data_IF_222440287310
#
_entry.id   IF_222440287310
#
_cell.length_a   1.000
_cell.length_b   1.000
_cell.length_c   1.000
_cell.angle_alpha   90.00
_cell.angle_beta   90.00
_cell.angle_gamma   90.00
#
_symmetry.space_group_name_H-M   'P 1'
#
loop_
_entity.id
_entity.type
_entity.pdbx_description
1 polymer ?
#
# COMPACT_ATOMS: atom_id res chain seq x y z
N UNK A 1 1.72 17.00 1.38
CA UNK A 1 0.39 17.32 1.31
C UNK A 1 0.19 18.45 0.34
N UNK A 2 0.46 19.48 0.73
CA UNK A 2 0.00 20.67 -0.27
C UNK A 2 0.59 20.24 -1.28
N UNK A 3 1.91 20.16 -1.49
CA UNK A 3 2.02 20.03 -3.18
C UNK A 3 1.62 18.92 -3.74
N UNK A 4 1.19 17.92 -3.41
CA UNK A 4 0.52 16.82 -4.11
C UNK A 4 -0.72 17.32 -4.61
N UNK A 5 -1.58 18.28 -3.59
CA UNK A 5 -2.79 18.70 -3.78
C UNK A 5 -3.18 19.91 -4.87
N UNK A 6 -1.59 20.43 -4.86
CA UNK A 6 -1.70 21.68 -5.96
C UNK A 6 -1.39 21.15 -7.46
N UNK A 7 -0.56 20.33 -6.85
CA UNK A 7 -0.42 19.52 -8.07
C UNK A 7 -1.68 19.12 -8.63
N UNK A 8 -2.64 18.10 -8.52
CA UNK A 8 -4.02 17.77 -8.43
C UNK A 8 -5.25 18.84 -8.96
N UNK A 9 -5.12 19.94 -8.49
CA UNK A 9 -6.24 21.57 -8.28
C UNK A 9 -5.51 22.13 -9.96
N UNK A 10 -4.18 22.18 -10.20
CA UNK A 10 -3.97 22.40 -11.36
C UNK A 10 -3.89 21.09 -12.70
N UNK A 11 -4.08 20.08 -12.36
CA UNK A 11 -4.67 19.42 -13.68
C UNK A 11 -5.80 19.54 -13.96
N UNK A 12 -6.78 19.62 -12.76
CA UNK A 12 -8.49 19.88 -13.08
C UNK A 12 -8.77 20.92 -13.40
N UNK A 13 -7.40 22.17 -13.58
CA UNK A 13 -7.40 23.47 -13.81
C UNK A 13 -8.51 24.62 -13.00
N UNK A 14 -8.63 24.31 -11.75
CA UNK A 14 -8.84 25.06 -10.95
C UNK A 14 -7.96 26.51 -11.00
N UNK A 15 -8.28 27.67 -10.97
CA UNK A 15 -7.82 28.64 -10.47
C UNK A 15 -7.73 29.52 -9.53
N UNK A 16 -8.59 28.88 -8.47
CA UNK A 16 -9.04 29.52 -7.40
C UNK A 16 -8.97 28.17 -5.83
N UNK A 17 -8.62 28.49 -5.00
CA UNK A 17 -8.42 27.34 -3.81
C UNK A 17 -10.06 27.84 -3.72
N UNK A 18 -10.68 26.41 -3.73
CA UNK A 18 -12.16 25.95 -3.85
C UNK A 18 -12.38 24.67 -2.39
N UNK A 19 -13.37 24.61 -2.18
CA UNK A 19 -14.34 23.81 -1.31
C UNK A 19 -13.89 22.56 -1.52
N UNK A 20 -13.74 21.99 -2.89
CA UNK A 20 -13.23 21.05 -3.53
C UNK A 20 -12.16 20.68 -3.22
N UNK A 21 -10.58 21.91 -3.53
CA UNK A 21 -9.76 21.70 -3.26
C UNK A 21 -9.14 21.49 -1.99
N UNK A 22 -9.45 22.06 -1.00
CA UNK A 22 -9.58 22.07 0.47
C UNK A 22 -9.73 20.90 0.98
N UNK A 23 -11.13 19.86 0.36
CA UNK A 23 -11.95 18.85 0.64
C UNK A 23 -10.29 17.63 0.11
N UNK A 24 -10.09 17.88 -1.10
CA UNK A 24 -8.69 17.06 -1.75
C UNK A 24 -7.43 17.34 -0.79
N UNK A 25 -7.32 18.64 0.01
CA UNK A 25 -5.88 18.56 1.06
C UNK A 25 -6.17 17.46 2.28
N UNK A 26 -7.99 17.82 2.89
CA UNK A 26 -7.14 16.78 3.81
C UNK A 26 -7.72 15.36 3.83
N UNK A 27 -7.99 15.04 2.49
CA UNK A 27 -8.28 13.40 2.05
C UNK A 27 -6.33 12.94 2.15
N UNK A 28 -5.90 13.72 1.27
CA UNK A 28 -4.27 13.96 1.06
C UNK A 28 -3.84 13.53 2.68
N UNK A 29 -3.96 14.50 3.14
CA UNK A 29 -3.71 14.88 4.70
C UNK A 29 -4.00 13.76 5.66
N UNK A 30 -4.74 13.26 5.61
CA UNK A 30 -5.64 12.00 6.63
C UNK A 30 -4.79 10.52 5.97
N UNK A 31 -4.32 9.90 4.72
CA UNK A 31 -3.59 9.46 3.93
C UNK A 31 -1.87 9.58 4.84
N UNK A 32 -1.71 10.59 4.62
CA UNK A 32 -0.33 11.05 5.40
C UNK A 32 -0.21 10.36 6.34
N UNK A 33 -0.87 11.23 7.54
CA UNK A 33 -1.37 10.53 8.77
C UNK A 33 -1.65 9.44 9.05
N UNK A 34 -2.27 8.51 8.17
CA UNK A 34 -2.55 7.20 8.30
C UNK A 34 -1.08 6.28 8.05
N UNK A 35 -0.37 6.85 7.33
CA UNK A 35 1.40 6.22 7.12
C UNK A 35 1.96 6.22 8.27
N UNK A 36 1.97 7.59 8.76
CA UNK A 36 2.67 7.35 10.03
C UNK A 36 2.44 7.09 11.14
N UNK A 37 0.96 6.60 11.41
CA UNK A 37 0.32 5.99 12.24
C UNK A 37 0.87 4.46 12.63
N UNK A 38 0.57 4.20 11.22
CA UNK A 38 0.86 2.51 10.77
C UNK A 38 2.38 2.35 11.01
N UNK A 39 3.42 3.35 10.81
CA UNK A 39 4.79 3.75 10.73
C UNK A 39 5.53 3.50 12.16
N UNK A 40 4.57 4.28 12.83
CA UNK A 40 4.74 4.46 14.40
C UNK A 40 4.63 3.29 14.90
N UNK A 41 3.20 2.75 14.93
CA UNK A 41 3.13 1.58 15.85
C UNK A 41 3.71 0.18 15.26
N UNK A 42 4.38 0.21 14.05
CA UNK A 42 4.53 -1.28 13.16
C UNK A 42 5.92 -1.19 14.07
N UNK A 43 7.10 -0.13 14.10
CA UNK A 43 7.87 0.06 14.64
C UNK A 43 7.80 -0.22 15.79
N UNK A 44 6.62 0.69 16.65
CA UNK A 44 6.75 -0.39 18.25
C UNK A 44 6.25 -1.02 18.71
N UNK A 45 5.67 -1.90 17.71
CA UNK A 45 5.33 -3.13 17.63
C UNK A 45 6.77 -4.17 17.24
N UNK A 46 7.44 -4.05 16.49
CA UNK A 46 8.62 -5.05 16.03
C UNK A 46 9.50 -4.88 17.08
N UNK A 47 9.76 -3.87 17.29
CA UNK A 47 10.47 -2.86 18.87
C UNK A 47 10.08 -3.69 19.71
N UNK A 48 9.38 -4.24 20.50
CA UNK A 48 8.66 -4.44 21.22
C UNK A 48 8.65 -6.39 21.56
N UNK A 49 8.51 -6.50 19.85
CA UNK A 49 9.26 -8.23 19.66
C UNK A 49 10.18 -8.81 19.69
N UNK A 50 11.15 -7.53 19.37
CA UNK A 50 12.57 -7.88 19.27
C UNK A 50 13.02 -8.27 20.69
N UNK A 51 12.53 -7.28 21.40
CA UNK A 51 12.90 -6.77 23.09
C UNK A 51 12.29 -8.12 23.98
N UNK A 52 11.30 -8.70 23.52
CA UNK A 52 9.99 -9.78 24.43
C UNK A 52 11.05 -11.17 23.65
N UNK A 53 11.24 -11.58 22.42
CA UNK A 53 12.10 -12.26 22.54
C UNK A 53 13.66 -12.47 22.75
N UNK A 54 14.07 -11.54 22.11
CA UNK A 54 15.98 -11.18 22.53
C UNK A 54 15.98 -11.57 24.14
N UNK A 55 14.96 -11.55 24.61
CA UNK A 55 15.40 -11.17 26.40
C UNK A 55 16.24 -12.93 27.10
N UNK A 56 17.30 -12.73 27.80
CA UNK A 56 17.71 -13.81 28.86
C UNK A 56 17.67 -13.94 29.41
N UNK A 57 17.20 -12.49 30.62
CA UNK A 57 16.58 -12.60 31.54
C UNK A 57 15.15 -11.83 31.43
N UNK A 58 14.38 -11.97 32.20
CA UNK A 58 12.96 -11.63 32.01
C UNK A 58 12.81 -9.79 32.44
N UNK A 59 13.42 -8.97 32.15
CA UNK A 59 13.21 -7.49 32.12
C UNK A 59 11.69 -6.47 31.79
N UNK A 60 11.26 -7.26 30.56
CA UNK A 60 10.23 -6.35 30.18
C UNK A 60 8.97 -7.34 29.88
N UNK A 61 7.81 -6.96 30.97
CA UNK A 61 6.86 -7.78 30.84
C UNK A 61 5.64 -7.52 29.74
N UNK A 62 4.80 -8.04 29.59
CA UNK A 62 3.64 -7.88 28.43
C UNK A 62 3.42 -6.61 28.89
N UNK A 63 3.75 -5.94 27.02
CA UNK A 63 2.67 -4.26 27.93
C UNK A 63 1.14 -4.23 28.89
N UNK A 64 1.51 -2.69 28.97
CA UNK A 64 0.03 -2.43 30.07
C UNK A 64 -1.14 -2.54 28.66
N UNK A 65 -2.03 -2.83 29.77
CA UNK A 65 -3.79 -2.96 29.58
C UNK A 65 -3.85 -1.53 28.53
N UNK A 66 -3.36 -0.09 29.06
CA UNK A 66 -3.38 1.30 28.47
C UNK A 66 -2.53 1.31 26.89
N UNK A 67 -1.14 0.96 27.46
CA UNK A 67 -0.66 0.12 25.78
C UNK A 67 -1.32 -0.14 24.78
N UNK A 68 -1.58 -1.47 25.36
CA UNK A 68 -2.94 -2.07 24.59
C UNK A 68 -3.85 -1.75 23.26
N UNK A 69 -4.26 -1.15 24.42
CA UNK A 69 -5.49 -0.04 24.10
C UNK A 69 -5.27 1.17 23.35
N UNK A 70 -3.87 1.95 23.20
CA UNK A 70 -3.72 2.92 22.09
C UNK A 70 -3.14 2.16 20.90
N UNK A 71 -2.29 1.49 21.08
CA UNK A 71 -2.02 0.51 19.79
C UNK A 71 -3.42 0.38 19.02
N UNK A 72 -4.02 -0.59 19.96
CA UNK A 72 -5.30 -0.98 19.18
C UNK A 72 -6.01 0.31 18.34
N UNK A 73 -6.03 1.25 19.36
CA UNK A 73 -7.12 2.57 18.60
C UNK A 73 -6.03 3.47 17.68
N UNK A 74 -4.63 3.41 17.91
CA UNK A 74 -3.47 3.81 16.36
C UNK A 74 -4.31 2.82 15.39
N UNK A 75 -3.71 1.73 15.38
CA UNK A 75 -4.71 0.89 14.20
C UNK A 75 -5.44 0.93 13.61
N UNK A 76 -6.75 1.04 14.50
CA UNK A 76 -8.14 1.06 13.59
C UNK A 76 -8.08 2.38 13.05
N UNK A 77 -7.81 3.54 13.73
CA UNK A 77 -7.58 4.95 12.86
C UNK A 77 -6.87 5.00 11.85
N UNK A 78 -5.36 4.24 11.59
CA UNK A 78 -4.57 4.07 10.73
C UNK A 78 -5.50 3.69 9.67
N UNK A 79 -6.02 2.05 9.95
CA UNK A 79 -6.53 1.47 8.63
C UNK A 79 -7.95 2.37 7.93
N UNK A 80 -9.04 3.35 9.27
CA UNK A 80 -9.80 3.92 8.56
C UNK A 80 -9.46 4.61 7.52
N UNK A 81 -8.53 5.88 7.93
CA UNK A 81 -7.83 6.94 7.32
C UNK A 81 -7.47 6.43 6.07
N UNK A 82 -6.89 5.09 5.76
CA UNK A 82 -5.79 4.46 5.04
C UNK A 82 -7.33 4.21 3.88
N UNK A 83 -7.94 3.42 4.30
CA UNK A 83 -9.47 2.98 3.92
C UNK A 83 -10.19 4.54 2.67
N UNK A 84 -10.01 5.22 3.67
CA UNK A 84 -10.84 6.38 2.88
C UNK A 84 -10.32 7.06 1.71
N UNK A 85 -8.22 6.99 2.34
CA UNK A 85 -7.56 7.46 0.60
C UNK A 85 -8.13 6.70 -0.19
N UNK A 86 -7.95 5.56 -0.12
CA UNK A 86 -7.98 4.63 -1.28
C UNK A 86 -9.27 4.16 -2.01
N UNK A 87 -10.18 4.89 -0.69
CA UNK A 87 -11.81 5.06 -1.90
C UNK A 87 -11.70 6.10 -2.38
N UNK A 88 -10.71 7.26 -2.01
CA UNK A 88 -10.66 8.46 -2.87
C UNK A 88 -9.83 8.40 -4.25
N UNK A 89 -9.06 7.33 -4.31
CA UNK A 89 -7.62 6.93 -5.42
C UNK A 89 -8.58 6.39 -6.40
N UNK A 90 -9.32 5.40 -5.63
CA UNK A 90 -10.30 4.33 -7.01
C UNK A 90 -11.09 5.56 -7.41
N UNK A 91 -12.10 6.08 -7.03
CA UNK A 91 -13.46 7.19 -7.31
C UNK A 91 -11.93 8.04 -8.79
N UNK A 92 -11.02 8.63 -8.16
CA UNK A 92 -10.00 9.29 -9.25
C UNK A 92 -10.36 8.87 -10.42
N UNK A 93 -9.62 7.22 -10.30
CA UNK A 93 -8.92 6.56 -11.33
C UNK A 93 -10.53 6.08 -12.39
N UNK A 94 -11.61 5.72 -11.63
CA UNK A 94 -13.08 5.30 -12.19
C UNK A 94 -13.51 6.55 -13.36
N UNK A 95 -12.61 8.00 -12.68
CA UNK A 95 -13.67 8.86 -13.26
C UNK A 95 -12.84 9.86 -14.34
N UNK A 96 -11.89 8.65 -14.69
CA UNK A 96 -10.90 9.07 -16.26
C UNK A 96 -11.38 8.75 -17.36
N UNK A 97 -11.68 9.66 -17.99
CA UNK A 97 -12.44 9.30 -19.61
C UNK A 97 -11.28 9.55 -20.46
N UNK A 98 -10.63 8.12 -20.84
CA UNK A 98 -9.21 8.58 -22.14
C UNK A 98 -9.84 8.76 -23.29
N UNK A 99 -9.35 9.56 -24.49
CA UNK A 99 -9.53 9.71 -25.97
C UNK A 99 -8.53 9.92 -26.51
N UNK A 100 -8.40 8.73 -27.39
CA UNK A 100 -7.58 8.20 -28.53
C UNK A 100 -7.77 9.32 -29.36
N UNK A 101 -6.34 9.90 -30.21
CA UNK A 101 -6.67 10.84 -31.73
C UNK A 101 -5.56 10.27 -32.03
N UNK A 102 -5.61 9.84 -32.95
CA UNK A 102 -5.05 9.86 -34.43
C UNK A 102 -4.59 10.96 -34.98
N UNK A 103 -3.00 11.47 -34.97
CA UNK A 103 -2.92 12.43 -35.76
C UNK A 103 -2.72 12.28 -37.30
N UNK A 104 -3.12 11.19 -37.65
CA UNK A 104 -2.97 10.79 -39.55
C UNK A 104 -3.88 11.80 -40.09
N UNK A 105 -3.68 12.80 -41.13
CA UNK A 105 -4.48 13.66 -41.84
C UNK A 105 -5.41 12.46 -42.53
N UNK A 106 -6.41 12.64 -42.45
CA UNK A 106 -7.77 12.13 -43.43
C UNK A 106 -7.19 12.22 -44.99
N UNK A 107 -6.62 11.36 -45.58
CA UNK A 107 -6.52 10.64 -47.34
C UNK A 107 -7.78 11.00 -48.02
N UNK A 108 -8.57 12.73 -47.91
CA UNK A 108 -8.88 12.76 -48.95
C UNK A 108 -9.22 12.03 -50.63
N UNK A 109 -10.40 11.39 -50.89
CA UNK A 109 -10.88 10.57 -52.06
C UNK A 109 -10.13 10.95 -53.39
N UNK A 110 -9.31 12.20 -53.43
CA UNK A 110 -9.31 12.96 -54.67
C UNK A 110 -7.44 12.44 -55.50
N UNK A 111 -6.85 12.25 -54.28
CA UNK A 111 -6.12 11.08 -54.74
C UNK A 111 -6.49 9.47 -54.62
N UNK A 112 -5.80 8.89 -55.27
CA UNK A 112 -5.88 7.36 -55.50
C UNK A 112 -5.52 6.95 -54.63
N UNK A 113 -5.19 7.09 -53.47
CA UNK A 113 -4.80 6.67 -52.33
C UNK A 113 -5.68 6.13 -51.07
N UNK A 114 -5.67 5.47 -50.70
CA UNK A 114 -7.26 4.38 -50.17
C UNK A 114 -7.14 5.04 -48.54
N UNK A 115 -8.24 5.44 -47.95
CA UNK A 115 -8.76 5.90 -47.03
C UNK A 115 -8.20 5.22 -45.36
N UNK A 116 -7.65 6.57 -44.57
CA UNK A 116 -6.89 5.84 -43.16
C UNK A 116 -7.60 4.87 -42.47
N UNK A 117 -7.63 3.79 -42.06
CA UNK A 117 -8.37 2.72 -41.43
C UNK A 117 -8.60 2.74 -40.38
N UNK A 118 -10.07 2.54 -39.50
CA UNK A 118 -10.33 2.89 -38.17
C UNK A 118 -9.58 1.91 -37.54
N UNK A 119 -9.14 0.65 -37.90
CA UNK A 119 -8.84 -0.92 -37.36
C UNK A 119 -7.56 -0.15 -36.28
N UNK A 120 -6.62 0.76 -36.92
CA UNK A 120 -5.42 1.27 -36.54
C UNK A 120 -5.84 1.98 -35.11
N UNK A 121 -7.22 2.64 -34.64
CA UNK A 121 -7.73 2.99 -33.21
C UNK A 121 -7.90 2.09 -32.43
N UNK A 122 -8.61 1.03 -32.88
CA UNK A 122 -9.35 0.25 -32.51
C UNK A 122 -8.28 -0.57 -31.91
N UNK A 123 -7.04 -0.90 -32.70
CA UNK A 123 -5.48 -1.49 -32.15
C UNK A 123 -5.10 -1.21 -31.04
N UNK A 124 -4.77 0.10 -31.44
CA UNK A 124 -4.40 0.72 -30.14
C UNK A 124 -5.39 0.63 -28.82
N UNK A 125 -6.69 0.76 -29.04
CA UNK A 125 -7.29 1.01 -28.10
C UNK A 125 -7.58 -0.27 -27.56
N UNK A 126 -7.44 -1.67 -27.92
CA UNK A 126 -7.19 -3.21 -27.36
C UNK A 126 -6.31 -3.51 -26.65
N UNK A 127 -4.80 -2.97 -27.43
CA UNK A 127 -3.50 -3.10 -26.60
C UNK A 127 -3.59 -1.75 -25.33
N UNK A 128 -4.29 -1.07 -25.20
CA UNK A 128 -4.73 0.13 -24.14
C UNK A 128 -5.48 -0.91 -23.03
N UNK A 129 -6.38 -1.67 -23.24
CA UNK A 129 -7.08 -2.76 -22.52
C UNK A 129 -6.24 -3.72 -22.25
N UNK A 130 -5.39 -3.95 -22.75
CA UNK A 130 -4.94 -5.05 -21.82
C UNK A 130 -3.69 -4.88 -21.10
N UNK A 131 -2.82 -3.77 -21.05
CA UNK A 131 -2.24 -2.70 -20.07
C UNK A 131 -2.93 -2.91 -19.05
N UNK A 132 -3.94 -2.50 -18.89
CA UNK A 132 -4.85 -2.27 -17.69
C UNK A 132 -4.75 -2.88 -16.57
N UNK A 133 -4.93 -4.24 -17.33
CA UNK A 133 -5.17 -5.70 -16.46
C UNK A 133 -3.42 -6.36 -16.11
N UNK A 134 -2.46 -5.83 -16.73
CA UNK A 134 -1.68 -6.29 -16.64
C UNK A 134 -0.99 -5.67 -14.91
N UNK A 135 -0.57 -7.36 -14.42
CA UNK A 135 0.10 -6.79 -13.04
C UNK A 135 1.66 -6.42 -13.24
N UNK A 136 1.63 -5.73 -12.64
CA UNK A 136 3.35 -5.27 -12.33
C UNK A 136 3.93 -6.14 -11.44
N UNK A 137 3.70 -7.11 -10.65
CA UNK A 137 4.12 -8.22 -9.60
C UNK A 137 3.82 -9.56 -10.65
N UNK A 138 4.81 -10.17 -10.77
CA UNK A 138 5.19 -11.29 -10.95
C UNK A 138 4.87 -12.46 -9.78
N UNK A 139 3.92 -13.45 -10.07
CA UNK A 139 3.40 -13.96 -8.77
C UNK A 139 4.27 -15.07 -8.16
N UNK A 140 4.77 -15.50 -9.76
CA UNK A 140 5.86 -16.69 -9.12
C UNK A 140 7.09 -16.23 -8.17
N UNK A 141 7.51 -14.69 -8.61
CA UNK A 141 7.82 -14.28 -7.63
C UNK A 141 8.19 -13.87 -5.92
N UNK A 142 6.98 -13.73 -6.11
CA UNK A 142 6.25 -13.27 -5.04
C UNK A 142 5.91 -14.46 -4.20
N UNK A 143 5.58 -16.06 -4.37
CA UNK A 143 5.21 -16.90 -3.94
C UNK A 143 6.64 -17.55 -3.32
N UNK A 144 7.87 -17.55 -4.20
CA UNK A 144 9.16 -18.30 -3.75
C UNK A 144 9.54 -16.93 -3.10
N UNK A 145 9.48 -16.06 -2.69
CA UNK A 145 9.74 -14.89 -1.69
C UNK A 145 9.18 -15.44 -0.64
N UNK A 146 7.98 -15.41 -0.54
CA UNK A 146 7.18 -15.52 0.32
C UNK A 146 7.52 -17.07 1.20
N UNK A 147 7.61 -17.86 0.82
CA UNK A 147 8.33 -19.21 1.27
C UNK A 147 9.76 -19.34 1.31
N UNK A 148 10.30 -18.30 0.83
CA UNK A 148 11.75 -18.29 2.00
C UNK A 148 12.16 -17.53 2.76
N UNK A 149 10.89 -16.57 2.80
CA UNK A 149 10.99 -15.64 4.11
C UNK A 149 10.27 -16.63 5.51
N UNK A 150 9.04 -17.51 5.05
CA UNK A 150 8.60 -18.47 6.20
C UNK A 150 9.54 -19.21 6.52
N UNK A 151 10.25 -20.01 5.77
CA UNK A 151 10.88 -21.66 6.02
C UNK A 151 12.48 -21.16 6.01
N UNK A 152 13.33 -20.11 5.16
CA UNK A 152 14.42 -19.85 5.28
C UNK A 152 15.35 -19.19 6.16
N UNK A 153 13.83 -18.12 6.52
CA UNK A 153 14.46 -17.12 7.67
C UNK A 153 13.72 -17.78 9.13
N UNK A 154 12.81 -18.77 8.78
CA UNK A 154 12.24 -19.77 9.96
C UNK A 154 11.49 -18.58 10.55
N UNK A 155 10.86 -17.19 9.99
CA UNK A 155 9.11 -16.49 10.49
C UNK A 155 8.10 -17.34 10.89
N UNK A 156 8.33 -18.79 10.47
CA UNK A 156 6.91 -19.70 11.13
C UNK A 156 7.18 -19.65 12.72
N UNK A 157 8.71 -19.92 13.46
CA UNK A 157 8.65 -20.13 14.46
C UNK A 157 8.80 -19.06 15.49
N UNK A 158 8.87 -17.56 14.95
CA UNK A 158 8.89 -16.71 15.28
C UNK A 158 7.28 -15.51 16.03
N UNK A 159 6.22 -16.64 15.73
CA UNK A 159 4.95 -16.66 15.63
C UNK A 159 4.80 -17.29 17.65
N UNK A 160 5.67 -18.09 18.00
CA UNK A 160 5.42 -19.27 19.01
C UNK A 160 5.76 -18.29 20.32
N UNK A 161 5.26 -17.89 21.25
CA UNK A 161 5.50 -17.12 22.47
C UNK A 161 6.45 -17.72 23.33
N UNK A 162 7.34 -18.36 23.03
CA UNK A 162 8.28 -18.79 24.02
C UNK A 162 9.44 -17.64 23.56
N UNK A 163 10.08 -16.85 24.72
CA UNK A 163 10.94 -16.43 24.70
C UNK A 163 12.48 -17.07 24.94
N UNK A 164 13.78 -16.66 24.82
CA UNK A 164 14.83 -17.54 24.13
C UNK A 164 15.45 -17.50 25.60
N UNK A 165 14.58 -17.98 26.98
CA UNK A 165 15.01 -17.78 28.00
C UNK A 165 15.80 -19.17 28.38
N UNK A 166 17.34 -19.55 28.15
CA UNK A 166 18.09 -20.45 28.29
C UNK A 166 17.70 -21.31 29.42
N UNK A 167 16.63 -22.05 29.36
CA UNK A 167 16.49 -23.17 30.18
C UNK A 167 16.59 -24.76 29.90
N UNK A 168 18.13 -24.42 30.13
CA UNK A 168 18.73 -25.42 30.36
C UNK A 168 18.27 -25.83 31.88
N UNK A 169 17.24 -26.54 32.04
CA UNK A 169 16.52 -27.06 33.12
C UNK A 169 18.00 -28.60 32.83
N UNK A 170 18.52 -28.53 33.93
CA UNK A 170 19.17 -29.42 34.36
C UNK A 170 18.26 -30.51 35.22
N UNK A 171 18.39 -31.57 35.04
CA UNK A 171 17.38 -33.08 35.34
C UNK A 171 17.38 -32.73 36.82
N UNK A 172 18.41 -32.41 37.82
CA UNK A 172 18.14 -31.94 39.54
C UNK A 172 17.08 -31.01 40.10
N UNK A 173 16.82 -30.53 38.74
CA UNK A 173 15.10 -29.50 39.34
C UNK A 173 13.99 -30.16 39.53
N UNK A 174 14.17 -31.76 38.83
CA UNK A 174 12.55 -32.47 39.09
C UNK A 174 12.55 -33.27 39.71
N UNK A 175 13.37 -33.63 40.88
CA UNK A 175 13.28 -34.34 42.25
C UNK A 175 13.38 -34.07 43.68
N UNK A 176 13.04 -32.09 43.29
CA UNK A 176 12.91 -31.60 44.71
C UNK A 176 11.65 -31.03 44.56
#
# INVERSE_FOLDING_TARGET
SALQTWSHAKRSAHLVIDLLTLCQLCLVAAGHLSNVFFLVVGLAAVHSLVYYKGQSVTQILLPSRALDSYVHTYVIVAFSLKLVEVVSMVWQQMSVDIFLIDWERPRAAKDNTQPVSIWRTYFVANEWNEIQSERRTSLSVQLVGTVLLIKVFGLENWAVSDPDINSTITPEMLYR
#
